data_IF_903029814801
#
_entry.id   IF_903029814801
#
_cell.length_a   1.000
_cell.length_b   1.000
_cell.length_c   1.000
_cell.angle_alpha   90.00
_cell.angle_beta   90.00
_cell.angle_gamma   90.00
#
_symmetry.space_group_name_H-M   'P 1'
#
loop_
_entity.id
_entity.type
_entity.pdbx_description
1 polymer ?
#
# COMPACT_ATOMS: atom_id res chain seq x y z
N UNK A 1 -95.85 25.46 -20.65
CA UNK A 1 -94.40 25.33 -19.90
C UNK A 1 -95.08 25.41 -18.62
N UNK A 2 -95.32 24.54 -17.43
CA UNK A 2 -94.02 24.13 -16.72
C UNK A 2 -93.17 24.91 -15.81
N UNK A 3 -94.19 25.11 -15.09
CA UNK A 3 -94.16 24.84 -13.21
C UNK A 3 -92.42 25.15 -12.22
N UNK A 4 -93.03 26.13 -11.00
CA UNK A 4 -92.42 25.86 -9.74
C UNK A 4 -91.78 24.67 -9.15
N UNK A 5 -90.95 24.69 -8.68
CA UNK A 5 -91.00 24.55 -7.64
C UNK A 5 -89.37 24.36 -6.90
N UNK A 6 -89.62 24.57 -5.04
CA UNK A 6 -88.03 24.79 -4.18
C UNK A 6 -87.62 23.85 -3.49
N UNK A 7 -86.23 24.13 -3.49
CA UNK A 7 -85.52 23.90 -1.92
C UNK A 7 -84.55 22.63 -2.39
N UNK A 8 -83.26 22.71 -1.40
CA UNK A 8 -82.55 22.11 -0.51
C UNK A 8 -81.28 21.53 -0.40
N UNK A 9 -79.98 21.97 -0.49
CA UNK A 9 -79.00 21.35 0.33
C UNK A 9 -77.42 20.97 -0.11
N UNK A 10 -76.75 21.48 -0.02
CA UNK A 10 -75.16 20.67 0.40
C UNK A 10 -74.33 19.74 -0.86
N UNK A 11 -73.19 20.97 -0.67
CA UNK A 11 -71.77 19.76 -0.99
C UNK A 11 -70.76 21.16 -0.89
N UNK A 12 -70.04 20.79 0.07
CA UNK A 12 -68.83 20.96 0.48
C UNK A 12 -67.52 21.21 0.02
N UNK A 13 -66.78 22.72 1.15
CA UNK A 13 -65.98 23.27 0.95
C UNK A 13 -64.94 22.35 1.44
N UNK A 14 -64.07 22.11 -0.09
CA UNK A 14 -62.45 21.33 -0.30
C UNK A 14 -61.57 21.24 1.07
N UNK A 15 -61.59 20.26 1.85
CA UNK A 15 -60.30 20.02 2.80
C UNK A 15 -59.35 19.90 1.84
N UNK A 16 -58.86 21.25 1.83
CA UNK A 16 -57.28 21.01 1.42
C UNK A 16 -56.38 20.25 2.10
N UNK A 17 -55.99 18.96 1.24
CA UNK A 17 -54.18 18.00 1.48
C UNK A 17 -53.12 18.62 1.91
N UNK A 18 -53.13 18.57 3.14
CA UNK A 18 -51.94 19.09 3.31
C UNK A 18 -51.35 17.19 3.22
N UNK A 19 -51.02 16.54 2.09
CA UNK A 19 -50.12 15.09 1.91
C UNK A 19 -49.56 15.52 0.98
N UNK A 20 -48.93 16.23 0.64
CA UNK A 20 -47.63 16.51 -0.24
C UNK A 20 -46.67 17.63 -0.19
N UNK A 21 -46.07 17.33 1.15
CA UNK A 21 -44.88 17.81 1.66
C UNK A 21 -44.00 16.82 2.21
N UNK A 22 -44.87 16.18 3.49
CA UNK A 22 -44.07 15.18 3.89
C UNK A 22 -43.30 14.19 3.69
N UNK A 23 -43.97 13.97 2.15
CA UNK A 23 -42.96 12.28 1.84
C UNK A 23 -42.13 12.82 0.87
N UNK A 24 -41.36 14.16 0.75
CA UNK A 24 -40.67 14.66 0.01
C UNK A 24 -39.63 15.15 1.05
N UNK A 25 -40.19 15.37 2.28
CA UNK A 25 -39.01 15.48 3.37
C UNK A 25 -38.74 14.23 4.12
N UNK A 26 -39.82 13.20 4.05
CA UNK A 26 -38.77 12.20 4.98
C UNK A 26 -38.11 10.77 3.85
N UNK A 27 -38.50 11.30 2.14
CA UNK A 27 -37.81 10.70 1.60
C UNK A 27 -36.36 11.54 1.56
N UNK A 28 -36.47 12.39 1.59
CA UNK A 28 -35.24 13.76 1.34
C UNK A 28 -34.43 13.48 2.95
N UNK A 29 -34.91 13.13 3.59
CA UNK A 29 -34.53 13.31 4.81
C UNK A 29 -34.09 11.29 5.39
N UNK A 30 -34.23 10.79 4.58
CA UNK A 30 -33.63 9.14 4.13
C UNK A 30 -33.01 9.55 3.33
N UNK A 31 -32.48 10.09 2.54
CA UNK A 31 -31.58 10.10 1.20
C UNK A 31 -30.61 10.76 1.55
N UNK A 32 -30.82 11.85 2.48
CA UNK A 32 -29.75 12.67 3.81
C UNK A 32 -29.16 11.71 5.06
N UNK A 33 -30.09 10.92 5.75
CA UNK A 33 -29.27 9.77 6.38
C UNK A 33 -28.99 9.06 5.69
N UNK A 34 -29.43 8.24 4.53
CA UNK A 34 -28.62 7.52 3.60
C UNK A 34 -27.42 8.25 3.85
N UNK A 35 -26.94 9.77 2.85
CA UNK A 35 -25.97 10.21 2.94
C UNK A 35 -24.64 10.33 3.92
N UNK A 36 -25.48 10.82 4.85
CA UNK A 36 -24.83 10.91 6.53
C UNK A 36 -23.83 9.76 7.09
N UNK A 37 -25.14 9.03 6.94
CA UNK A 37 -24.72 6.59 7.26
C UNK A 37 -23.63 6.52 6.28
N UNK A 38 -23.56 6.45 5.17
CA UNK A 38 -22.89 6.51 3.84
C UNK A 38 -21.27 7.27 4.09
N UNK A 39 -21.36 8.39 5.06
CA UNK A 39 -20.34 9.00 5.16
C UNK A 39 -19.49 8.65 6.15
N UNK A 40 -20.02 7.43 6.98
CA UNK A 40 -19.24 6.83 8.15
C UNK A 40 -18.49 5.68 7.72
N UNK A 41 -19.70 4.89 7.00
CA UNK A 41 -19.04 3.57 6.82
C UNK A 41 -18.40 2.94 5.17
N UNK A 42 -18.26 4.04 4.43
CA UNK A 42 -18.45 3.25 2.86
C UNK A 42 -17.02 3.39 2.31
N UNK A 43 -15.96 4.15 3.22
CA UNK A 43 -14.74 4.67 2.74
C UNK A 43 -13.38 3.75 3.60
N UNK A 44 -13.61 3.26 4.14
CA UNK A 44 -12.22 2.48 5.47
C UNK A 44 -11.66 3.37 6.46
N UNK A 45 -11.86 3.16 7.56
CA UNK A 45 -11.66 3.50 8.61
C UNK A 45 -11.35 3.90 9.56
N UNK A 46 -12.08 5.32 10.29
CA UNK A 46 -11.39 6.14 10.95
C UNK A 46 -10.69 4.93 12.31
N UNK A 47 -11.13 4.33 12.59
CA UNK A 47 -10.52 3.02 13.65
C UNK A 47 -9.30 2.46 13.21
N UNK A 48 -9.18 2.33 12.39
CA UNK A 48 -7.95 1.34 11.89
C UNK A 48 -6.87 1.87 11.81
N UNK A 49 -7.37 3.56 11.48
CA UNK A 49 -6.17 4.48 12.03
C UNK A 49 -5.78 4.58 13.40
N UNK A 50 -6.89 4.72 13.78
CA UNK A 50 -6.68 4.89 15.48
C UNK A 50 -6.13 3.82 16.18
N UNK A 51 -6.19 2.32 15.81
CA UNK A 51 -5.96 1.31 15.85
C UNK A 51 -4.30 1.14 15.81
N UNK A 52 -3.65 2.01 14.10
CA UNK A 52 -2.49 1.94 13.92
C UNK A 52 -1.68 2.84 14.63
N UNK A 53 -2.19 4.49 15.13
CA UNK A 53 -1.66 5.24 15.98
C UNK A 53 -1.15 4.55 17.42
N UNK A 54 -2.70 3.93 18.38
CA UNK A 54 -2.61 3.40 19.35
C UNK A 54 -1.61 2.24 19.50
N UNK A 55 -1.36 1.29 18.29
CA UNK A 55 -0.34 0.18 18.58
C UNK A 55 1.01 0.61 18.01
N UNK A 56 1.02 2.04 17.34
CA UNK A 56 2.57 2.70 17.24
C UNK A 56 3.15 3.09 18.45
N UNK A 57 1.75 4.03 19.03
CA UNK A 57 2.31 4.45 20.53
C UNK A 57 2.64 3.18 21.20
N UNK A 58 2.38 1.90 21.16
CA UNK A 58 2.91 1.22 22.00
C UNK A 58 3.91 -0.06 21.63
N UNK A 59 4.50 0.10 20.40
CA UNK A 59 5.65 -0.35 19.45
C UNK A 59 6.37 0.29 20.40
N UNK A 60 6.47 1.71 20.14
CA UNK A 60 7.31 2.86 20.80
C UNK A 60 7.80 2.74 21.73
N UNK A 61 7.46 2.32 22.52
CA UNK A 61 7.24 2.25 24.42
C UNK A 61 7.92 0.98 24.37
N UNK A 62 7.60 0.00 23.95
CA UNK A 62 8.25 -1.70 24.19
C UNK A 62 9.18 -2.36 23.78
N UNK A 63 9.56 -1.94 22.24
CA UNK A 63 10.20 -2.42 21.58
C UNK A 63 9.88 -3.91 21.26
N UNK A 64 8.67 -4.57 21.59
CA UNK A 64 8.62 -5.95 21.13
C UNK A 64 8.27 -6.58 19.74
N UNK A 65 8.38 -7.44 19.37
CA UNK A 65 8.62 -7.91 17.96
C UNK A 65 7.34 -8.36 18.05
N UNK A 66 6.28 -8.60 18.75
CA UNK A 66 5.04 -9.09 18.49
C UNK A 66 4.06 -7.87 18.41
N UNK A 67 4.54 -6.74 18.92
CA UNK A 67 3.90 -5.58 18.63
C UNK A 67 4.10 -4.93 17.33
N UNK A 68 5.20 -5.17 16.88
CA UNK A 68 6.60 -5.01 15.86
C UNK A 68 5.47 -5.56 14.55
N UNK A 69 5.16 -6.87 14.93
CA UNK A 69 5.07 -8.03 14.36
C UNK A 69 2.69 -7.30 13.73
N UNK A 70 2.47 -7.12 14.94
CA UNK A 70 0.80 -6.78 14.51
C UNK A 70 1.00 -5.61 13.84
N UNK A 71 1.56 -4.71 14.26
CA UNK A 71 1.38 -3.37 13.62
C UNK A 71 1.71 -3.37 12.42
N UNK A 72 2.90 -4.04 11.72
CA UNK A 72 3.25 -4.72 10.22
C UNK A 72 2.07 -5.04 9.31
N UNK A 73 1.65 -6.03 10.04
CA UNK A 73 0.66 -6.73 9.41
C UNK A 73 -1.09 -6.22 9.55
N UNK A 74 -0.95 -5.14 10.05
CA UNK A 74 -2.34 -4.17 10.24
C UNK A 74 -2.16 -3.10 8.94
N UNK A 75 -0.42 -2.70 8.88
CA UNK A 75 -0.49 -1.55 7.98
C UNK A 75 -0.56 -1.90 6.34
N UNK A 76 -0.07 -3.44 6.40
CA UNK A 76 -0.19 -4.19 5.08
C UNK A 76 -1.52 -4.04 4.41
N UNK A 77 -2.12 -4.81 5.38
CA UNK A 77 -3.76 -4.95 5.19
C UNK A 77 -4.31 -3.89 4.60
N UNK A 78 -3.91 -2.50 5.62
CA UNK A 78 -4.78 -1.15 4.74
C UNK A 78 -4.00 -1.08 3.45
N UNK A 79 -3.12 -1.26 3.39
CA UNK A 79 -2.09 -0.51 2.16
C UNK A 79 -2.19 -1.37 0.90
N UNK A 80 -2.77 -2.55 1.26
CA UNK A 80 -3.52 -3.59 0.36
C UNK A 80 -4.84 -3.13 -0.55
N UNK A 81 -5.82 -2.63 0.59
CA UNK A 81 -7.26 -2.25 0.54
C UNK A 81 -7.05 -1.04 -0.37
N UNK A 82 -6.07 -0.19 -0.03
CA UNK A 82 -6.10 1.11 -0.46
C UNK A 82 -6.00 1.08 -1.78
N UNK A 83 -4.43 0.21 -2.28
CA UNK A 83 -4.49 -0.26 -3.45
C UNK A 83 -5.92 -0.52 -4.69
N UNK A 84 -5.78 -1.59 -3.94
CA UNK A 84 -7.46 -1.92 -4.80
C UNK A 84 -8.60 -1.39 -4.98
N UNK A 85 -8.81 -0.25 -4.30
CA UNK A 85 -9.97 0.68 -4.33
C UNK A 85 -9.20 2.09 -5.43
N UNK A 86 -7.88 1.53 -5.24
CA UNK A 86 -7.53 2.93 -6.86
C UNK A 86 -7.68 2.20 -7.90
N UNK A 87 -6.86 0.99 -8.01
CA UNK A 87 -7.05 -0.04 -9.37
C UNK A 87 -8.53 0.15 -9.74
N UNK A 88 -9.80 -0.14 -9.03
CA UNK A 88 -11.13 0.31 -9.44
C UNK A 88 -11.51 1.31 -9.95
N UNK A 89 -10.88 2.26 -9.71
CA UNK A 89 -11.50 3.83 -10.38
C UNK A 89 -12.72 4.16 -9.75
N UNK A 90 -13.18 3.86 -8.27
CA UNK A 90 -14.31 3.46 -7.45
C UNK A 90 -14.00 5.03 -6.60
N UNK A 91 -12.67 5.34 -5.87
CA UNK A 91 -12.41 6.19 -5.02
C UNK A 91 -11.14 6.60 -5.12
N UNK A 92 -11.13 8.38 -4.27
CA UNK A 92 -10.20 8.83 -4.64
C UNK A 92 -9.21 8.29 -2.85
N UNK A 93 -9.45 7.14 -2.51
CA UNK A 93 -8.91 6.07 -1.45
C UNK A 93 -7.51 7.08 -0.85
N UNK A 94 -6.65 6.77 -1.87
CA UNK A 94 -5.25 7.47 -1.44
C UNK A 94 -4.95 8.92 -1.38
N UNK A 95 -5.92 9.68 -1.48
CA UNK A 95 -6.28 11.07 -0.97
C UNK A 95 -6.69 11.10 0.27
N UNK A 96 -7.38 10.48 0.49
CA UNK A 96 -8.61 10.53 1.42
C UNK A 96 -8.03 9.25 2.81
N UNK A 97 -7.31 8.11 2.78
CA UNK A 97 -6.39 7.32 3.15
C UNK A 97 -5.63 8.28 3.64
N UNK A 98 -5.02 8.25 5.39
CA UNK A 98 -4.14 8.92 6.19
C UNK A 98 -2.73 7.53 5.78
N UNK A 99 -2.44 7.58 4.31
CA UNK A 99 -1.46 7.08 3.77
C UNK A 99 -0.26 6.91 5.30
N UNK A 100 0.59 6.08 5.96
CA UNK A 100 1.56 6.30 6.33
C UNK A 100 2.32 7.51 6.24
N UNK A 101 3.03 8.60 6.89
CA UNK A 101 3.57 9.15 6.53
C UNK A 101 5.19 9.46 6.50
N UNK A 102 6.02 9.78 6.10
CA UNK A 102 7.30 10.01 6.42
C UNK A 102 7.72 8.97 7.96
N UNK A 103 7.21 9.90 8.76
CA UNK A 103 7.50 9.61 10.58
C UNK A 103 7.07 8.26 11.03
N UNK A 104 6.10 7.48 10.19
CA UNK A 104 5.82 6.20 10.30
C UNK A 104 7.01 5.29 10.35
N UNK A 105 7.01 5.40 8.76
CA UNK A 105 8.14 4.89 8.51
C UNK A 105 9.52 4.80 8.93
N UNK A 106 10.11 5.89 8.95
CA UNK A 106 11.45 6.22 9.87
C UNK A 106 11.39 5.45 11.24
N UNK A 107 9.97 6.03 12.09
CA UNK A 107 9.99 4.69 13.41
C UNK A 107 10.03 3.27 13.00
N UNK A 108 9.36 3.15 11.54
CA UNK A 108 9.52 1.58 11.41
C UNK A 108 10.94 1.08 11.41
N UNK A 109 11.46 2.05 10.77
CA UNK A 109 13.43 1.62 10.28
C UNK A 109 14.19 1.97 11.49
N UNK A 110 14.09 2.08 12.50
CA UNK A 110 14.29 2.50 13.75
C UNK A 110 13.87 1.17 14.59
N UNK A 111 12.76 0.77 14.36
CA UNK A 111 12.97 -0.72 14.92
C UNK A 111 13.49 -2.02 14.56
N UNK A 112 13.77 -1.54 13.02
CA UNK A 112 14.42 -2.74 12.13
C UNK A 112 15.45 -2.83 12.60
N UNK A 113 16.38 -1.89 12.52
CA UNK A 113 17.69 -1.92 13.15
C UNK A 113 18.15 -1.76 14.54
N UNK A 114 16.70 -1.82 15.35
CA UNK A 114 17.24 -2.28 16.71
C UNK A 114 16.86 -3.49 17.01
N UNK A 115 16.85 -4.28 15.95
CA UNK A 115 16.71 -6.21 15.81
C UNK A 115 17.51 -6.76 15.68
N UNK A 116 18.22 -5.62 14.33
CA UNK A 116 19.31 -6.29 13.84
C UNK A 116 20.93 -6.11 15.37
N UNK A 117 20.47 -5.47 15.90
CA UNK A 117 21.73 -5.16 17.25
C UNK A 117 21.50 -5.90 18.14
N UNK A 118 19.94 -6.42 18.78
CA UNK A 118 19.92 -7.26 19.62
C UNK A 118 19.17 -8.23 19.31
N UNK A 119 18.75 -8.50 18.40
CA UNK A 119 18.40 -9.70 18.24
C UNK A 119 18.97 -10.96 17.37
N UNK A 120 17.98 -12.50 17.75
CA UNK A 120 18.70 -13.28 16.75
C UNK A 120 18.01 -13.60 15.17
N UNK A 121 18.45 -14.65 14.58
CA UNK A 121 18.75 -14.37 13.04
C UNK A 121 17.21 -14.25 13.03
N UNK A 122 16.17 -15.28 13.66
CA UNK A 122 14.75 -15.28 13.43
C UNK A 122 13.90 -14.24 13.75
N UNK A 123 14.23 -13.54 14.33
CA UNK A 123 13.45 -12.15 14.68
C UNK A 123 13.87 -11.42 13.39
N UNK A 124 15.10 -11.11 12.79
CA UNK A 124 15.33 -10.75 11.73
C UNK A 124 14.77 -11.10 9.91
N UNK A 125 14.33 -12.35 9.95
CA UNK A 125 13.35 -12.66 9.23
C UNK A 125 12.40 -12.14 9.21
N UNK A 126 11.61 -12.30 10.51
CA UNK A 126 10.19 -11.84 10.38
C UNK A 126 10.12 -10.55 10.21
N UNK A 127 10.98 -9.45 10.85
CA UNK A 127 10.98 -8.07 10.79
C UNK A 127 11.34 -8.22 9.16
N UNK A 128 12.39 -8.85 8.54
CA UNK A 128 12.14 -8.77 7.17
C UNK A 128 11.26 -9.47 6.24
N UNK A 129 9.97 -10.01 6.71
CA UNK A 129 9.52 -10.59 5.87
C UNK A 129 8.12 -8.99 6.42
N UNK A 130 7.91 -8.91 7.14
CA UNK A 130 7.40 -7.28 7.74
C UNK A 130 7.53 -6.64 6.19
N UNK A 131 8.73 -5.71 6.59
CA UNK A 131 9.25 -5.01 5.86
C UNK A 131 8.65 -5.39 3.92
N UNK A 132 8.93 -6.05 3.78
CA UNK A 132 8.87 -6.82 1.98
C UNK A 132 7.25 -6.54 1.81
N UNK A 133 6.41 -7.05 2.87
CA UNK A 133 5.33 -6.95 2.72
C UNK A 133 4.75 -5.21 3.18
N UNK A 134 4.85 -4.86 3.50
CA UNK A 134 4.71 -3.11 3.58
C UNK A 134 5.13 -2.71 2.04
N UNK A 135 6.66 -2.88 2.00
CA UNK A 135 6.83 -2.22 1.03
C UNK A 135 6.45 -2.60 -0.45
N UNK A 136 6.06 -3.59 -0.63
CA UNK A 136 5.34 -3.77 -1.51
C UNK A 136 3.97 -3.29 -2.16
N UNK A 137 3.16 -2.88 -1.27
CA UNK A 137 2.02 -2.22 -1.38
C UNK A 137 2.18 -0.59 -1.05
N UNK A 138 3.30 0.06 -0.37
CA UNK A 138 3.78 1.02 -0.68
C UNK A 138 4.83 1.88 -1.78
N UNK A 139 4.26 2.64 -1.89
CA UNK A 139 5.02 3.31 -3.06
C UNK A 139 6.11 4.48 -2.59
N UNK A 140 7.39 4.58 -2.86
CA UNK A 140 7.85 5.80 -2.65
C UNK A 140 7.39 7.36 -3.61
N UNK A 141 7.00 8.08 -2.65
CA UNK A 141 6.71 9.49 -3.20
C UNK A 141 7.71 10.52 -2.57
N UNK A 142 7.13 11.24 -3.44
CA UNK A 142 8.11 12.76 -3.33
C UNK A 142 8.56 12.80 -2.14
N UNK A 143 8.25 12.85 -1.34
CA UNK A 143 8.35 13.23 0.71
C UNK A 143 8.84 12.08 1.49
N UNK A 144 9.33 10.90 0.65
CA UNK A 144 10.05 9.64 1.18
C UNK A 144 11.66 9.51 0.42
N UNK A 145 12.70 10.26 1.64
CA UNK A 145 14.13 10.03 1.07
C UNK A 145 14.50 8.33 0.53
N UNK A 146 14.79 8.41 -0.13
CA UNK A 146 15.35 7.33 -0.83
C UNK A 146 16.61 6.45 -0.12
N UNK A 147 17.53 7.40 0.20
CA UNK A 147 18.05 6.79 1.61
C UNK A 147 17.60 5.43 2.79
N UNK A 148 16.65 5.92 3.09
CA UNK A 148 15.50 4.90 4.00
C UNK A 148 15.03 3.76 3.29
N UNK A 149 14.73 3.97 1.95
CA UNK A 149 13.70 2.83 1.36
C UNK A 149 15.16 1.60 1.29
N UNK A 150 16.80 2.64 0.42
CA UNK A 150 17.70 1.35 0.53
C UNK A 150 18.13 0.74 1.55
N UNK A 151 18.15 1.12 3.17
CA UNK A 151 18.73 0.66 4.25
C UNK A 151 17.59 -0.35 4.44
N UNK A 152 16.07 -0.18 3.96
CA UNK A 152 15.07 -1.39 4.52
C UNK A 152 15.62 -2.12 3.51
N UNK A 153 16.03 -2.22 2.07
CA UNK A 153 16.13 -3.26 0.82
C UNK A 153 17.17 -3.45 1.36
N UNK A 154 18.38 -3.15 2.27
CA UNK A 154 19.07 -3.93 2.03
C UNK A 154 19.57 -4.95 3.72
N UNK A 155 18.49 -4.45 4.38
CA UNK A 155 18.34 -4.84 5.24
C UNK A 155 17.35 -6.46 4.61
N UNK A 156 16.34 -6.40 4.11
CA UNK A 156 15.93 -7.41 3.69
C UNK A 156 16.20 -8.54 2.75
N UNK A 157 17.60 -8.04 1.94
CA UNK A 157 18.17 -8.51 1.28
C UNK A 157 19.43 -9.26 2.60
N UNK A 158 20.05 -9.27 3.42
CA UNK A 158 20.44 -9.96 4.12
C UNK A 158 19.61 -10.41 5.45
N UNK A 159 18.58 -10.18 5.88
CA UNK A 159 17.53 -10.69 6.21
C UNK A 159 16.74 -12.06 6.17
N UNK A 160 16.50 -11.62 5.00
CA UNK A 160 14.90 -12.33 4.20
C UNK A 160 15.19 -14.17 3.85
N UNK A 161 13.96 -14.67 4.15
CA UNK A 161 14.56 -16.06 3.78
C UNK A 161 14.59 -16.35 2.30
N UNK A 162 15.62 -16.93 1.84
CA UNK A 162 15.84 -17.18 0.46
C UNK A 162 14.56 -18.52 -0.50
N UNK A 163 13.68 -17.38 -0.31
CA UNK A 163 12.35 -18.68 -1.14
C UNK A 163 11.80 -17.60 -2.20
N UNK A 164 11.16 -18.40 -2.96
CA UNK A 164 10.14 -17.84 -3.87
C UNK A 164 9.44 -17.13 -3.37
N UNK A 165 8.64 -17.24 -2.58
CA UNK A 165 7.84 -16.56 -2.31
C UNK A 165 8.06 -15.23 -1.53
N UNK A 166 9.19 -15.15 -0.70
CA UNK A 166 9.95 -13.87 -0.31
C UNK A 166 10.19 -12.77 -1.22
N UNK A 167 11.18 -13.72 -2.23
CA UNK A 167 11.46 -12.67 -3.10
C UNK A 167 10.65 -11.91 -4.33
N UNK A 168 9.58 -12.89 -4.59
CA UNK A 168 8.63 -12.20 -5.38
C UNK A 168 8.01 -11.14 -4.47
N UNK A 169 7.44 -10.79 -3.52
CA UNK A 169 7.25 -9.88 -3.05
C UNK A 169 8.33 -8.38 -2.64
N UNK A 170 9.81 -8.97 -2.62
CA UNK A 170 10.26 -7.98 -2.41
C UNK A 170 11.40 -7.53 -4.13
N UNK A 171 10.66 -8.58 -4.82
CA UNK A 171 11.23 -7.39 -6.33
C UNK A 171 9.67 -7.54 -6.68
N UNK A 172 9.04 -7.71 -6.46
CA UNK A 172 7.75 -6.40 -7.23
C UNK A 172 8.00 -5.08 -5.88
N UNK A 173 8.39 -5.18 -5.19
CA UNK A 173 8.18 -3.90 -3.98
C UNK A 173 9.24 -3.37 -5.32
N UNK A 174 10.64 -3.81 -5.48
CA UNK A 174 11.67 -3.21 -6.20
C UNK A 174 11.53 -2.84 -7.74
N UNK A 175 10.62 -3.95 -8.16
CA UNK A 175 9.99 -2.51 -9.60
C UNK A 175 8.85 -1.89 -9.42
N UNK A 176 8.22 -2.10 -8.49
CA UNK A 176 7.57 -0.97 -8.62
C UNK A 176 8.21 0.70 -8.09
N UNK A 177 9.49 0.35 -7.22
CA UNK A 177 10.05 1.71 -7.02
C UNK A 177 11.05 2.34 -7.71
N UNK A 178 11.81 1.01 -8.83
CA UNK A 178 11.92 1.31 -9.90
C UNK A 178 11.65 1.74 -10.98
N UNK A 179 9.85 1.69 -11.32
CA UNK A 179 8.89 1.88 -12.34
C UNK A 179 8.54 3.35 -11.52
N UNK A 180 8.49 3.89 -10.60
CA UNK A 180 8.30 5.43 -9.97
C UNK A 180 8.88 7.02 -10.97
N UNK A 181 8.25 8.09 -10.21
CA UNK A 181 8.44 9.08 -10.95
C UNK A 181 10.19 9.02 -10.73
N UNK A 182 10.85 8.74 -9.59
CA UNK A 182 12.00 8.93 -9.73
C UNK A 182 12.82 7.27 -9.48
N UNK A 183 12.46 6.35 -10.74
CA UNK A 183 12.98 5.36 -10.77
C UNK A 183 14.72 5.51 -11.48
N UNK A 184 14.91 6.63 -12.08
CA UNK A 184 16.36 6.36 -12.92
C UNK A 184 17.38 6.84 -11.78
N UNK A 185 16.95 7.62 -11.27
CA UNK A 185 18.24 8.32 -9.49
C UNK A 185 18.10 6.93 -8.45
N UNK A 186 16.69 6.20 -8.20
CA UNK A 186 16.87 5.16 -7.33
C UNK A 186 17.68 4.42 -7.65
N UNK A 187 17.61 3.53 -9.29
CA UNK A 187 18.21 2.70 -9.58
C UNK A 187 19.88 3.29 -9.64
N UNK A 188 20.51 4.37 -9.66
CA UNK A 188 21.91 4.80 -9.42
C UNK A 188 21.94 4.60 -8.17
N UNK A 189 20.94 5.08 -7.03
CA UNK A 189 21.59 4.39 -5.72
C UNK A 189 22.13 3.26 -4.92
N UNK A 190 20.56 2.55 -5.65
CA UNK A 190 20.64 0.72 -5.88
C UNK A 190 22.09 0.58 -5.96
N UNK A 191 22.19 0.75 -7.20
CA UNK A 191 23.92 0.23 -7.76
C UNK A 191 24.83 0.93 -7.25
N UNK A 192 24.93 2.23 -6.24
CA UNK A 192 26.15 2.53 -5.81
C UNK A 192 26.10 2.20 -3.62
N UNK A 193 24.64 1.77 -3.56
CA UNK A 193 24.65 1.88 -2.16
C UNK A 193 25.15 0.38 -1.32
N UNK A 194 26.28 1.45 -0.64
CA UNK A 194 27.00 0.48 0.13
C UNK A 194 28.53 -0.33 -0.59
N UNK A 195 28.83 0.47 -1.70
CA UNK A 195 29.91 0.25 -2.55
C UNK A 195 29.42 -0.92 -3.63
N UNK A 196 27.97 -1.10 -3.51
CA UNK A 196 27.14 -2.10 -4.60
C UNK A 196 27.00 -3.17 -3.97
N UNK A 197 27.02 -3.94 -2.82
CA UNK A 197 26.57 -5.04 -1.69
C UNK A 197 25.03 -5.32 -2.52
N UNK A 198 24.10 -3.49 -2.01
CA UNK A 198 22.56 -4.24 -2.53
C UNK A 198 22.71 -4.90 -3.48
N UNK A 199 23.04 -3.83 -5.01
CA UNK A 199 22.59 -4.40 -6.00
C UNK A 199 23.56 -6.21 -6.49
N UNK A 200 24.44 -6.74 -5.93
CA UNK A 200 25.01 -7.92 -5.83
C UNK A 200 24.19 -8.80 -4.81
N UNK A 201 23.54 -8.63 -3.97
CA UNK A 201 22.68 -9.20 -3.24
C UNK A 201 21.42 -9.52 -3.84
N UNK A 202 20.76 -8.44 -4.87
CA UNK A 202 19.51 -8.35 -5.40
C UNK A 202 20.08 -9.12 -6.57
N UNK A 203 21.15 -9.13 -7.42
CA UNK A 203 21.38 -10.29 -8.41
C UNK A 203 21.19 -11.52 -8.27
N UNK A 204 21.84 -11.89 -6.77
CA UNK A 204 21.77 -13.20 -6.33
C UNK A 204 20.53 -13.64 -5.60
N UNK A 205 19.53 -12.74 -5.49
CA UNK A 205 17.91 -13.27 -5.32
C UNK A 205 17.33 -13.31 -6.65
N UNK A 206 17.52 -12.44 -7.93
CA UNK A 206 16.94 -12.89 -8.76
C UNK A 206 17.22 -14.05 -9.61
N UNK A 207 18.58 -14.44 -9.52
CA UNK A 207 19.38 -15.79 -10.18
C UNK A 207 18.51 -16.51 -9.24
N UNK A 208 18.53 -16.47 -7.49
CA UNK A 208 17.76 -17.71 -7.47
C UNK A 208 16.24 -18.20 -7.33
N UNK A 209 15.67 -16.86 -7.50
CA UNK A 209 13.64 -16.90 -8.14
C UNK A 209 14.32 -17.68 -9.54
N UNK A 210 14.94 -16.78 -10.57
CA UNK A 210 14.98 -17.54 -11.60
C UNK A 210 15.45 -19.24 -11.48
N UNK A 211 15.69 -19.50 -10.76
CA UNK A 211 16.31 -21.48 -10.63
C UNK A 211 15.20 -21.95 -10.29
N UNK A 212 14.74 -21.76 -9.35
CA UNK A 212 13.43 -22.32 -8.71
C UNK A 212 12.09 -22.20 -9.47
N UNK A 213 12.22 -20.93 -10.44
CA UNK A 213 10.91 -21.37 -11.69
C UNK A 213 11.05 -21.61 -12.63
N UNK A 214 12.04 -22.34 -12.98
CA UNK A 214 12.90 -23.10 -13.66
C UNK A 214 12.83 -24.75 -13.41
N UNK A 215 12.90 -24.82 -12.33
CA UNK A 215 12.97 -26.21 -12.07
C UNK A 215 11.63 -26.49 -11.03
N UNK A 216 10.82 -25.75 -10.98
CA UNK A 216 8.97 -26.29 -11.18
C UNK A 216 8.33 -26.21 -12.12
N UNK A 217 8.55 -26.57 -13.06
CA UNK A 217 8.10 -26.54 -14.14
C UNK A 217 6.02 -25.78 -14.48
N UNK A 218 6.40 -24.66 -15.59
CA UNK A 218 5.19 -23.77 -16.50
C UNK A 218 4.21 -23.73 -16.01
N UNK A 219 3.75 -23.94 -14.29
CA UNK A 219 2.44 -23.48 -13.88
C UNK A 219 3.13 -21.59 -13.20
N UNK A 220 4.11 -21.62 -13.34
CA UNK A 220 4.97 -20.39 -12.49
C UNK A 220 4.28 -18.72 -13.38
N UNK A 221 3.74 -18.06 -12.75
CA UNK A 221 3.22 -17.21 -12.54
C UNK A 221 4.32 -16.13 -13.64
N UNK A 222 3.70 -15.99 -15.08
CA UNK A 222 4.39 -15.28 -15.91
C UNK A 222 4.80 -13.87 -15.73
N UNK A 223 3.32 -13.36 -14.93
CA UNK A 223 3.66 -11.73 -14.51
C UNK A 223 4.88 -11.85 -13.28
N UNK A 224 5.73 -13.03 -12.55
CA UNK A 224 6.60 -12.75 -11.82
C UNK A 224 7.99 -12.42 -12.79
N UNK A 225 8.25 -13.33 -13.85
CA UNK A 225 9.27 -13.37 -14.83
C UNK A 225 9.40 -12.58 -15.74
N UNK A 226 8.44 -11.84 -15.73
CA UNK A 226 8.37 -10.11 -16.53
C UNK A 226 9.27 -9.23 -15.03
N UNK A 227 8.61 -9.16 -14.50
CA UNK A 227 9.26 -8.79 -12.69
C UNK A 227 10.30 -8.92 -12.60
N UNK A 228 10.79 -9.97 -12.89
CA UNK A 228 12.70 -10.08 -12.45
C UNK A 228 13.17 -9.41 -13.30
N UNK A 229 12.67 -10.19 -14.77
CA UNK A 229 13.70 -9.49 -15.93
C UNK A 229 13.74 -8.06 -16.04
N UNK A 230 12.55 -7.43 -15.87
CA UNK A 230 12.75 -5.89 -15.86
C UNK A 230 13.54 -5.24 -14.69
N UNK A 231 13.25 -5.64 -13.76
CA UNK A 231 14.40 -5.15 -12.49
C UNK A 231 15.98 -5.41 -13.03
N UNK A 232 16.39 -6.48 -13.46
CA UNK A 232 17.19 -7.12 -14.02
C UNK A 232 17.81 -6.00 -14.81
N UNK A 233 17.06 -5.84 -15.96
CA UNK A 233 17.23 -4.71 -16.84
C UNK A 233 17.57 -3.50 -17.08
N UNK A 234 17.06 -2.93 -15.92
CA UNK A 234 17.02 -1.36 -15.28
C UNK A 234 18.24 -1.63 -14.60
N UNK A 235 19.16 -2.20 -13.40
CA UNK A 235 19.85 -2.35 -12.90
C UNK A 235 20.97 -2.77 -13.64
N UNK A 236 21.29 -3.37 -14.67
CA UNK A 236 22.29 -3.71 -15.46
C UNK A 236 22.35 -2.61 -16.50
N UNK A 237 21.60 -1.73 -17.25
CA UNK A 237 21.18 -0.69 -17.81
C UNK A 237 22.06 0.12 -16.84
N UNK A 238 21.91 0.62 -15.63
CA UNK A 238 22.81 1.31 -14.74
C UNK A 238 24.05 1.22 -14.49
N UNK A 239 24.08 -0.07 -14.11
CA UNK A 239 25.55 -0.54 -13.99
C UNK A 239 26.62 -0.24 -14.39
N UNK A 240 25.96 -0.70 -15.72
CA UNK A 240 27.02 -0.25 -16.98
C UNK A 240 27.15 0.83 -17.64
N UNK A 241 26.32 1.76 -16.77
CA UNK A 241 26.43 2.97 -17.27
C UNK A 241 27.23 3.74 -15.87
N UNK A 242 27.61 2.98 -15.13
CA UNK A 242 28.32 3.58 -13.49
C UNK A 242 29.88 3.11 -13.20
N UNK A 243 30.18 2.02 -14.04
CA UNK A 243 31.46 1.13 -14.64
C UNK A 243 32.04 2.40 -15.35
N UNK A 244 33.36 2.28 -14.54
CA UNK A 244 34.15 3.74 -15.16
C UNK A 244 34.52 2.30 -17.08
N UNK A 245 34.68 3.65 -17.94
CA UNK A 245 34.98 3.47 -19.07
C UNK A 245 36.41 2.49 -18.79
N UNK A 246 36.65 1.37 -18.55
CA UNK A 246 38.14 0.73 -18.82
C UNK A 246 38.25 0.53 -19.98
N UNK A 247 38.23 1.70 -20.87
CA UNK A 247 39.44 1.16 -22.47
C UNK A 247 40.34 2.70 -22.71
N UNK A 248 41.33 2.04 -22.75
CA UNK A 248 42.30 2.93 -23.34
C UNK A 248 43.84 3.75 -22.55
N UNK A 249 44.32 2.80 -21.59
CA UNK A 249 45.77 3.50 -21.67
C UNK A 249 46.64 1.56 -21.98
N UNK A 250 46.48 1.05 -22.62
CA UNK A 250 47.12 0.33 -22.84
C UNK A 250 48.25 0.92 -24.41
#
# INVERSE_FOLDING_TARGET
>A
QKTEEDAAEESEDDEEKEESNMKDDEETAKILAKRESLRYYEYFPYEFLLMLFSTRKYVRACMSLDAFTKFTEQLGDILQFVRAREASGKSKAAQNCCLPNRDVMFELFNHWSHFETESGLENCQVASRAIASICHHWQPDDTTRAQEWLTALDFSLCHGTETLEFNADLLMWVHRWLGGRHGAECAAEVVNFSGGHCLEKLLARIHLSLCEIVAHGEETRPDLIRVILNVADVLFTKASKTLPDEQSDM
#
